data_IF_239085582081
#
_entry.id   IF_239085582081
#
_cell.length_a   1.000
_cell.length_b   1.000
_cell.length_c   1.000
_cell.angle_alpha   90.00
_cell.angle_beta   90.00
_cell.angle_gamma   90.00
#
_symmetry.space_group_name_H-M   'P 1'
#
loop_
_entity.id
_entity.type
_entity.pdbx_description
1 polymer ?
#
# COMPACT_ATOMS: atom_id res chain seq x y z
N UNK A 1 13.43 -15.98 10.80
CA UNK A 1 12.66 -15.73 9.79
C UNK A 1 11.16 -15.22 10.48
N UNK A 2 11.09 -14.01 10.02
CA UNK A 2 9.60 -13.92 10.39
C UNK A 2 8.81 -14.26 9.48
N UNK A 3 7.47 -14.88 9.94
CA UNK A 3 6.26 -14.93 9.21
C UNK A 3 6.08 -14.19 8.12
N UNK A 4 5.22 -14.63 6.55
CA UNK A 4 5.14 -13.67 5.69
C UNK A 4 3.44 -13.92 5.96
N UNK A 5 3.05 -12.63 6.95
CA UNK A 5 1.48 -12.67 6.96
C UNK A 5 0.55 -12.45 5.18
N UNK A 6 1.00 -11.45 4.22
CA UNK A 6 0.72 -11.14 3.24
C UNK A 6 1.26 -11.23 2.52
N UNK A 7 1.56 -11.46 0.87
CA UNK A 7 2.14 -11.53 -0.23
C UNK A 7 1.38 -11.18 -1.16
N UNK A 8 1.44 -10.74 -2.58
CA UNK A 8 0.63 -10.23 -3.73
C UNK A 8 2.04 -10.26 -5.09
N UNK A 9 1.36 -10.71 -6.05
CA UNK A 9 2.09 -10.76 -7.17
C UNK A 9 1.19 -10.27 -8.53
N UNK A 10 0.13 -10.59 -7.97
CA UNK A 10 -0.87 -9.88 -9.30
C UNK A 10 -1.02 -10.62 -9.80
N UNK A 11 -0.42 -11.79 -10.24
CA UNK A 11 -0.28 -12.93 -11.41
C UNK A 11 -1.73 -13.06 -11.66
N UNK A 12 -2.55 -13.64 -10.57
CA UNK A 12 -3.58 -14.67 -10.96
C UNK A 12 -4.55 -14.10 -10.50
N UNK A 13 -4.84 -13.07 -9.54
CA UNK A 13 -5.90 -12.30 -8.95
C UNK A 13 -5.80 -10.90 -8.30
N UNK A 14 -6.55 -10.17 -8.30
CA UNK A 14 -5.60 -9.12 -7.29
C UNK A 14 -5.55 -8.89 -5.72
N UNK A 15 -5.16 -10.34 -5.48
CA UNK A 15 -4.68 -11.30 -4.09
C UNK A 15 -5.56 -10.19 -3.04
N UNK A 16 -6.57 -10.03 -2.81
CA UNK A 16 -7.48 -9.77 -1.53
C UNK A 16 -7.16 -7.97 -1.95
N UNK A 17 -6.77 -7.53 -2.31
CA UNK A 17 -7.01 -6.22 -2.19
C UNK A 17 -7.99 -5.40 -2.88
N UNK A 18 -8.99 -4.39 -2.12
CA UNK A 18 -9.78 -3.86 -2.83
C UNK A 18 -9.48 -2.13 -3.09
N UNK A 19 -10.43 -1.34 -3.98
CA UNK A 19 -9.89 -0.08 -4.37
C UNK A 19 -11.17 0.63 -3.16
N UNK A 20 -10.44 1.62 -2.64
CA UNK A 20 -11.11 2.99 -1.84
C UNK A 20 -10.89 3.92 -2.57
N UNK A 21 -12.49 4.40 -2.97
CA UNK A 21 -12.76 5.13 -3.93
C UNK A 21 -11.61 5.25 -4.86
N UNK A 22 -11.45 4.15 -5.44
CA UNK A 22 -10.88 4.29 -6.66
C UNK A 22 -11.18 2.79 -7.26
N UNK A 23 -10.61 2.82 -8.70
CA UNK A 23 -10.92 1.24 -9.21
C UNK A 23 -9.45 0.70 -9.33
N UNK A 24 -9.54 -0.66 -9.26
CA UNK A 24 -8.66 -1.89 -9.06
C UNK A 24 -9.03 -2.23 -10.16
N UNK A 25 -7.61 -2.69 -10.90
CA UNK A 25 -7.70 -3.73 -12.76
C UNK A 25 -6.36 -4.62 -12.35
N UNK A 26 -6.00 -5.99 -13.01
CA UNK A 26 -4.75 -6.19 -13.02
C UNK A 26 -4.57 -5.59 -14.66
N UNK A 27 -3.28 -5.32 -14.84
CA UNK A 27 -2.49 -4.55 -15.91
C UNK A 27 -1.10 -5.77 -16.10
N UNK A 28 -1.37 -5.75 -18.14
CA UNK A 28 -0.21 -6.11 -18.09
C UNK A 28 0.77 -4.82 -19.02
N UNK A 29 0.28 -3.32 -19.02
CA UNK A 29 0.79 -2.29 -19.50
C UNK A 29 2.49 -2.07 -18.81
N UNK A 30 2.42 -2.41 -17.62
CA UNK A 30 3.63 -2.58 -16.69
C UNK A 30 3.21 -2.89 -15.45
N UNK A 31 4.49 -3.88 -15.36
CA UNK A 31 4.37 -4.73 -14.18
C UNK A 31 6.45 -4.82 -13.20
N UNK A 32 6.49 -4.94 -12.39
CA UNK A 32 7.74 -5.33 -11.84
C UNK A 32 8.72 -6.25 -12.58
N UNK A 33 7.81 -8.08 -11.65
CA UNK A 33 8.00 -8.98 -12.47
C UNK A 33 6.78 -9.80 -13.13
N UNK A 34 7.08 -10.83 -13.19
CA UNK A 34 6.35 -11.72 -13.45
C UNK A 34 5.50 -11.10 -15.20
N UNK A 35 3.97 -11.27 -15.33
CA UNK A 35 3.59 -10.50 -16.61
C UNK A 35 2.18 -9.09 -15.98
N UNK A 36 2.09 -9.66 -14.60
CA UNK A 36 0.85 -8.33 -14.27
C UNK A 36 1.47 -7.63 -12.86
N UNK A 37 1.17 -6.37 -12.75
CA UNK A 37 0.76 -5.69 -11.65
C UNK A 37 -1.25 -5.27 -11.86
N UNK A 38 -0.98 -4.84 -10.08
CA UNK A 38 -2.34 -3.79 -9.89
C UNK A 38 -2.42 -2.66 -10.11
N UNK A 39 -3.51 -2.36 -11.16
CA UNK A 39 -3.55 -1.07 -11.63
C UNK A 39 -4.55 -0.19 -10.74
N UNK A 40 -4.35 1.03 -10.09
CA UNK A 40 -4.83 1.72 -9.38
C UNK A 40 -5.49 3.52 -10.31
N UNK A 41 -6.74 3.08 -10.60
CA UNK A 41 -7.38 4.12 -11.27
C UNK A 41 -8.32 4.96 -10.82
N UNK A 42 -9.04 5.93 -11.81
CA UNK A 42 -10.15 6.69 -11.26
C UNK A 42 -10.36 7.36 -9.74
N UNK A 43 -8.82 7.36 -9.37
CA UNK A 43 -8.33 8.84 -8.56
C UNK A 43 -8.72 10.15 -8.08
N UNK A 44 -10.12 10.09 -7.54
CA UNK A 44 -10.39 11.83 -7.53
C UNK A 44 -10.36 12.61 -6.36
N UNK A 45 -9.66 11.63 -5.20
CA UNK A 45 -8.99 12.79 -3.43
C UNK A 45 -7.98 12.12 -3.10
N UNK A 46 -7.26 12.37 -2.94
CA UNK A 46 -5.90 12.50 -1.54
C UNK A 46 -5.98 11.07 -0.92
N UNK A 47 -7.02 10.67 -1.00
CA UNK A 47 -7.63 9.20 -0.14
C UNK A 47 -7.59 7.83 -0.85
N UNK A 48 -7.88 8.62 -2.24
CA UNK A 48 -8.53 7.01 -3.42
C UNK A 48 -6.92 6.94 -3.17
N UNK A 49 -6.98 4.83 -3.15
CA UNK A 49 -6.19 4.15 -3.29
C UNK A 49 -6.22 2.45 -3.35
N UNK A 50 -5.36 1.87 -3.62
CA UNK A 50 -5.72 0.02 -3.16
C UNK A 50 -5.73 0.47 -1.78
N UNK A 51 -6.52 -1.09 -0.93
CA UNK A 51 -6.38 -1.12 0.15
C UNK A 51 -6.34 -2.52 0.47
N UNK A 52 -5.49 -3.65 1.61
CA UNK A 52 -6.35 -4.89 2.14
C UNK A 52 -6.16 -4.64 3.28
N UNK A 53 -7.17 -5.70 3.66
CA UNK A 53 -7.75 -6.12 5.17
C UNK A 53 -6.48 -6.88 5.68
N UNK A 54 -6.42 -6.64 7.48
CA UNK A 54 -5.27 -7.09 7.86
C UNK A 54 -5.90 -7.52 8.94
N UNK A 55 -7.21 -7.26 9.26
CA UNK A 55 -8.11 -8.26 10.26
C UNK A 55 -7.99 -9.15 10.63
N UNK A 56 -7.33 -9.34 12.21
CA UNK A 56 -7.35 -10.96 12.78
C UNK A 56 -6.10 -11.03 12.64
N UNK A 57 -5.16 -10.50 11.58
CA UNK A 57 -3.97 -11.13 11.11
C UNK A 57 -2.66 -9.69 11.93
N UNK A 58 -3.06 -8.89 12.72
CA UNK A 58 -1.89 -8.64 13.49
C UNK A 58 -1.98 -8.48 14.91
N UNK A 59 -0.79 -9.12 15.85
CA UNK A 59 -1.13 -9.06 16.74
C UNK A 59 -0.54 -8.40 17.97
N UNK A 60 -1.26 -7.37 18.57
CA UNK A 60 -0.67 -6.69 19.47
C UNK A 60 0.33 -6.46 20.36
N UNK A 61 1.32 -5.32 19.89
CA UNK A 61 2.83 -5.17 20.72
C UNK A 61 4.02 -5.80 19.29
N UNK A 62 3.35 -6.50 18.51
CA UNK A 62 4.57 -6.67 17.67
C UNK A 62 4.70 -5.81 16.39
N UNK A 63 5.61 -5.78 15.96
CA UNK A 63 5.85 -5.13 15.06
C UNK A 63 6.49 -5.75 13.70
N UNK A 64 6.05 -5.25 12.67
CA UNK A 64 5.56 -6.15 11.29
C UNK A 64 6.63 -4.91 10.46
N UNK A 65 7.20 -5.17 9.03
CA UNK A 65 8.00 -4.89 8.18
C UNK A 65 6.86 -4.87 6.63
N UNK A 66 6.93 -4.02 6.06
CA UNK A 66 5.49 -3.54 5.39
C UNK A 66 6.73 -2.63 3.58
N UNK A 67 6.64 -4.04 3.14
CA UNK A 67 7.27 -3.26 1.29
C UNK A 67 6.41 -3.46 0.26
N UNK A 68 6.26 -1.93 -0.41
CA UNK A 68 5.46 -2.25 -1.87
C UNK A 68 6.43 -1.52 -3.41
N UNK A 69 5.98 -2.05 -4.28
CA UNK A 69 7.11 -1.46 -5.50
C UNK A 69 5.69 -0.60 -6.25
N UNK A 70 5.87 0.77 -6.36
CA UNK A 70 4.77 1.70 -6.79
C UNK A 70 5.47 2.04 -8.30
N UNK A 71 4.71 2.58 -9.22
CA UNK A 71 4.82 3.23 -10.48
C UNK A 71 3.93 4.03 -10.75
N UNK A 72 3.88 4.98 -10.98
CA UNK A 72 2.81 6.44 -11.33
C UNK A 72 2.92 5.32 -13.12
N UNK A 73 1.35 6.22 -13.44
CA UNK A 73 0.92 5.94 -14.78
C UNK A 73 1.74 6.67 -15.63
N UNK A 74 1.97 6.26 -16.97
CA UNK A 74 2.27 7.34 -17.98
C UNK A 74 1.97 8.45 -17.84
N UNK A 75 3.59 9.56 -17.67
CA UNK A 75 2.80 11.12 -17.69
C UNK A 75 2.63 11.51 -16.29
N UNK A 76 2.11 10.79 -14.92
CA UNK A 76 2.15 10.52 -13.73
C UNK A 76 3.39 11.04 -13.13
N UNK A 77 3.01 12.18 -12.53
CA UNK A 77 4.32 12.59 -11.30
C UNK A 77 4.19 13.14 -9.69
N UNK A 78 4.10 12.84 -8.49
CA UNK A 78 3.96 13.33 -7.57
C UNK A 78 4.51 12.29 -6.56
N UNK A 79 4.27 12.38 -5.07
CA UNK A 79 5.01 11.85 -4.07
C UNK A 79 3.61 10.44 -3.59
N UNK A 80 3.53 9.34 -2.72
CA UNK A 80 3.10 8.69 -2.39
C UNK A 80 3.57 7.82 -1.42
N UNK A 81 2.97 7.43 -0.43
CA UNK A 81 2.95 7.06 1.40
C UNK A 81 1.93 6.09 1.36
N UNK A 82 2.05 5.21 1.92
CA UNK A 82 1.22 4.15 2.75
C UNK A 82 0.78 4.33 4.19
N UNK A 83 -0.31 3.88 4.78
CA UNK A 83 -0.75 4.15 5.88
C UNK A 83 -1.48 3.09 6.60
N UNK A 84 -0.99 2.24 7.84
CA UNK A 84 -2.59 1.75 8.69
C UNK A 84 -3.60 2.60 8.80
N UNK A 85 -4.81 2.31 8.59
CA UNK A 85 -5.75 2.53 9.10
C UNK A 85 -6.57 1.65 10.07
N UNK A 86 -6.73 1.86 11.15
CA UNK A 86 -6.90 1.38 12.26
C UNK A 86 -8.47 1.87 12.95
N UNK A 87 -9.37 1.21 13.75
CA UNK A 87 -10.25 1.30 14.41
C UNK A 87 -11.11 0.42 15.27
N UNK A 88 -11.20 0.73 16.34
CA UNK A 88 -12.36 0.41 17.43
C UNK A 88 -13.42 0.34 18.05
N UNK A 89 -14.56 -0.10 17.93
CA UNK A 89 -15.57 -0.16 18.07
C UNK A 89 -15.95 1.70 17.48
N UNK A 90 -16.69 2.08 17.67
CA UNK A 90 -17.39 3.05 17.65
C UNK A 90 -16.69 4.69 17.23
N UNK A 91 -15.19 4.58 17.54
CA UNK A 91 -14.04 5.19 17.86
C UNK A 91 -13.54 5.72 16.32
N UNK A 92 -13.23 7.16 16.24
CA UNK A 92 -12.44 7.81 15.21
C UNK A 92 -11.29 6.84 14.44
N UNK A 93 -11.30 6.41 13.63
CA UNK A 93 -10.35 5.61 12.54
C UNK A 93 -8.80 6.61 12.87
N UNK A 94 -7.74 5.77 13.24
CA UNK A 94 -6.45 6.63 13.18
C UNK A 94 -5.67 6.01 11.97
N UNK A 95 -4.64 6.91 11.96
CA UNK A 95 -4.10 6.61 10.52
C UNK A 95 -2.61 6.47 10.80
N UNK A 96 -2.09 5.42 10.57
CA UNK A 96 -0.59 5.63 10.91
C UNK A 96 0.66 5.27 9.58
N UNK A 97 1.09 6.39 9.49
CA UNK A 97 2.21 6.19 8.41
C UNK A 97 2.86 5.16 8.27
N UNK A 98 2.95 4.48 7.64
CA UNK A 98 4.47 2.87 8.10
C UNK A 98 5.56 3.22 6.69
N UNK A 99 5.10 4.06 5.80
CA UNK A 99 6.33 4.59 4.70
C UNK A 99 7.54 5.21 5.74
N UNK A 100 8.68 5.06 5.53
CA UNK A 100 9.94 5.42 6.13
C UNK A 100 10.43 6.36 5.06
N UNK A 101 11.01 7.80 4.98
CA UNK A 101 11.43 8.32 3.70
C UNK A 101 12.01 9.64 4.92
N UNK A 102 13.04 10.14 4.10
CA UNK A 102 13.81 11.13 4.52
C UNK A 102 13.35 12.85 4.28
N UNK A 103 11.84 12.71 3.61
CA UNK A 103 11.11 13.66 3.15
C UNK A 103 10.43 13.94 4.25
N UNK A 104 9.88 15.38 4.50
CA UNK A 104 9.70 15.87 6.26
C UNK A 104 7.64 15.21 5.95
N UNK A 105 7.08 14.90 5.29
CA UNK A 105 6.06 14.11 5.11
C UNK A 105 6.00 13.33 5.03
N UNK A 106 6.79 12.01 5.10
CA UNK A 106 7.24 10.62 5.16
C UNK A 106 6.30 10.38 3.45
N UNK A 107 6.85 11.03 2.84
CA UNK A 107 6.55 10.24 1.55
C UNK A 107 7.95 9.89 0.83
N UNK A 108 7.56 9.34 -0.42
CA UNK A 108 8.62 8.84 -1.22
C UNK A 108 7.96 9.55 -2.57
N UNK A 109 8.83 9.94 -3.22
CA UNK A 109 8.73 10.92 -4.99
C UNK A 109 8.67 9.26 -5.63
N UNK A 110 7.44 9.10 -6.16
CA UNK A 110 7.35 8.02 -7.40
C UNK A 110 7.39 8.27 -9.16
N UNK A 111 8.12 7.71 -9.76
CA UNK A 111 8.10 7.72 -11.34
C UNK A 111 7.11 7.05 -11.81
N UNK A 112 7.05 7.50 -13.33
CA UNK A 112 6.26 6.84 -14.34
C UNK A 112 6.94 6.24 -15.05
N UNK A 113 8.29 6.07 -14.85
CA UNK A 113 9.27 5.51 -15.81
C UNK A 113 10.02 4.17 -14.77
N UNK A 114 10.23 4.20 -13.39
CA UNK A 114 10.50 3.14 -12.60
C UNK A 114 9.49 2.66 -11.38
N UNK A 115 10.10 1.65 -11.31
CA UNK A 115 9.65 1.41 -10.21
C UNK A 115 10.59 1.84 -8.82
N UNK A 116 9.62 2.37 -7.70
CA UNK A 116 10.43 2.82 -6.70
C UNK A 116 9.48 1.68 -5.33
N UNK A 117 10.54 1.88 -4.49
CA UNK A 117 10.14 0.61 -3.31
C UNK A 117 9.86 1.94 -2.53
N UNK A 118 8.50 1.57 -1.48
CA UNK A 118 8.17 2.13 -0.45
C UNK A 118 8.09 0.99 0.76
N UNK A 119 8.80 1.20 2.02
CA UNK A 119 8.83 0.20 3.04
C UNK A 119 9.05 1.08 4.12
N UNK A 120 8.69 0.29 5.14
CA UNK A 120 8.62 0.74 6.91
C UNK A 120 8.30 0.00 8.03
N UNK A 121 8.81 0.13 9.05
CA UNK A 121 8.00 -0.44 9.99
C UNK A 121 6.79 -0.58 10.56
N UNK A 122 5.94 -0.97 11.33
CA UNK A 122 4.82 -0.54 11.92
C UNK A 122 4.35 -1.81 13.20
N UNK A 123 4.53 -0.60 14.32
CA UNK A 123 4.15 -1.51 15.65
C UNK A 123 2.78 -1.88 15.77
N UNK A 124 1.99 -2.69 15.76
CA UNK A 124 0.35 -3.01 16.00
C UNK A 124 0.21 -2.56 17.69
N UNK A 125 -0.19 -1.31 17.70
CA UNK A 125 -0.45 -1.12 19.55
C UNK A 125 -2.45 -1.41 19.56
N UNK A 126 -2.27 -1.83 20.96
CA UNK A 126 -3.38 -1.37 21.58
C UNK A 126 -4.03 -0.15 21.46
N UNK A 127 -4.93 -0.05 20.69
CA UNK A 127 -5.86 1.28 20.35
C UNK A 127 -7.14 1.58 21.75
#
# INVERSE_FOLDING_TARGET
>A
MGDTISSSSFENSEDGWAGWSSTLSRSSDEYLSGARSLKVSGRSFNYSSARLYLDGSLTVGETYSFSAWIKLANGGSGTTKATIRSQTGDNAPVYTDWTTSDRADNTVVASDTEWTQISGEYTHGQL
#
